data_IF_117345431415
#
_entry.id   IF_117345431415
#
_cell.length_a   1.000
_cell.length_b   1.000
_cell.length_c   1.000
_cell.angle_alpha   90.00
_cell.angle_beta   90.00
_cell.angle_gamma   90.00
#
_symmetry.space_group_name_H-M   'P 1'
#
loop_
_entity.id
_entity.type
_entity.pdbx_description
1 polymer ?
#
# COMPACT_ATOMS: atom_id res chain seq x y z
N UNK A 1 -9.54 -20.04 -8.91
CA UNK A 1 -10.64 -19.54 -9.21
C UNK A 1 -11.51 -19.19 -8.30
N UNK A 2 -12.47 -20.93 -7.55
CA UNK A 2 -13.81 -20.47 -7.06
C UNK A 2 -13.32 -19.83 -5.99
N UNK A 3 -12.31 -19.85 -5.54
CA UNK A 3 -12.41 -18.75 -3.60
C UNK A 3 -12.45 -17.41 -4.24
N UNK A 4 -11.63 -17.32 -5.52
CA UNK A 4 -11.59 -15.81 -5.91
C UNK A 4 -13.10 -15.13 -6.11
N UNK A 5 -13.59 -16.23 -6.96
CA UNK A 5 -15.35 -15.63 -7.08
C UNK A 5 -16.20 -15.56 -6.15
N UNK A 6 -16.20 -16.30 -5.22
CA UNK A 6 -16.71 -16.54 -4.11
C UNK A 6 -16.78 -15.32 -2.89
N UNK A 7 -15.54 -14.99 -3.17
CA UNK A 7 -14.92 -13.81 -2.30
C UNK A 7 -15.36 -12.46 -2.81
N UNK A 8 -15.46 -12.41 -4.09
CA UNK A 8 -15.92 -11.50 -4.67
C UNK A 8 -17.41 -10.97 -4.98
N UNK A 9 -18.40 -12.41 -4.61
CA UNK A 9 -19.86 -12.35 -4.42
C UNK A 9 -19.65 -12.00 -2.75
N UNK A 10 -18.71 -12.50 -1.78
CA UNK A 10 -19.30 -11.76 -0.84
C UNK A 10 -18.95 -10.30 -0.47
N UNK A 11 -17.59 -9.77 -1.14
CA UNK A 11 -17.64 -8.66 -0.90
C UNK A 11 -18.89 -7.50 -1.45
N UNK A 12 -19.46 -8.12 -3.20
CA UNK A 12 -20.82 -7.21 -3.49
C UNK A 12 -21.94 -7.61 -2.24
N UNK A 13 -22.08 -8.45 -1.60
CA UNK A 13 -23.22 -8.35 -0.37
C UNK A 13 -22.56 -7.81 0.80
N UNK A 14 -21.25 -7.74 1.22
CA UNK A 14 -20.84 -7.66 2.30
C UNK A 14 -19.38 -6.76 2.35
N UNK A 15 -19.14 -6.04 2.01
CA UNK A 15 -17.88 -5.09 1.46
C UNK A 15 -16.61 -4.92 3.09
N UNK A 16 -16.78 -5.64 3.93
CA UNK A 16 -16.27 -5.48 5.16
C UNK A 16 -14.83 -6.01 5.32
N UNK A 17 -14.17 -6.46 4.44
CA UNK A 17 -12.72 -6.68 4.00
C UNK A 17 -11.84 -6.52 3.31
N UNK A 18 -12.12 -5.40 2.51
CA UNK A 18 -11.83 -4.29 1.37
C UNK A 18 -9.96 -3.87 1.81
N UNK A 19 -9.41 -4.63 1.16
CA UNK A 19 -8.46 -4.20 1.51
C UNK A 19 -7.36 -3.33 0.26
N UNK A 20 -6.69 -2.64 0.84
CA UNK A 20 -5.25 -1.77 -0.06
C UNK A 20 -4.12 -2.14 -0.87
N UNK A 21 -3.97 -3.61 -0.33
CA UNK A 21 -3.23 -4.47 -0.72
C UNK A 21 -3.79 -5.75 -1.05
N UNK A 22 -3.04 -6.17 -2.41
CA UNK A 22 -3.48 -7.38 -2.76
C UNK A 22 -2.84 -8.26 -3.94
N UNK A 23 -1.37 -8.16 -2.88
CA UNK A 23 -0.18 -8.99 -2.76
C UNK A 23 -0.17 -10.91 -2.92
N UNK A 24 0.23 -11.36 -3.31
CA UNK A 24 -0.40 -12.79 -3.62
C UNK A 24 -0.23 -13.74 -1.85
N UNK A 25 0.32 -13.15 -0.85
CA UNK A 25 0.39 -13.62 0.33
C UNK A 25 -1.15 -13.34 1.49
N UNK A 26 -1.74 -12.08 0.64
CA UNK A 26 -2.82 -11.86 1.52
C UNK A 26 -4.37 -13.39 1.10
N UNK A 27 -3.76 -13.69 0.32
CA UNK A 27 -5.10 -15.13 0.41
C UNK A 27 -4.43 -16.35 -0.30
N UNK A 28 -4.17 -17.03 0.59
CA UNK A 28 -3.77 -18.02 0.42
C UNK A 28 -4.31 -18.57 -0.79
N UNK A 29 -3.91 -19.45 -1.60
CA UNK A 29 -3.55 -20.21 -3.03
C UNK A 29 -4.32 -21.56 -2.45
N UNK A 30 -4.98 -22.10 -3.06
CA UNK A 30 -5.66 -23.50 -3.17
C UNK A 30 -4.51 -24.03 -3.68
N UNK A 31 -3.82 -25.27 -3.15
CA UNK A 31 -3.10 -26.37 -3.74
C UNK A 31 -4.04 -27.79 -4.00
N UNK A 32 -5.24 -27.91 -3.31
CA UNK A 32 -6.12 -29.03 -3.81
C UNK A 32 -7.63 -27.88 -3.90
N UNK A 33 -8.36 -28.84 -5.23
CA UNK A 33 -9.83 -29.19 -4.84
C UNK A 33 -10.40 -29.53 -3.90
N UNK A 34 -9.68 -30.51 -3.16
CA UNK A 34 -10.40 -30.90 -1.83
C UNK A 34 -10.33 -30.22 -0.78
N UNK A 35 -9.75 -28.82 -0.41
CA UNK A 35 -9.46 -28.17 0.51
C UNK A 35 -10.91 -27.69 0.84
N UNK A 36 -11.92 -27.78 2.13
CA UNK A 36 -12.68 -27.67 2.81
C UNK A 36 -13.10 -25.60 1.73
N UNK A 37 -12.21 -25.10 2.19
CA UNK A 37 -12.51 -23.85 1.38
C UNK A 37 -12.62 -23.34 0.36
N UNK A 38 -12.34 -24.47 -0.55
CA UNK A 38 -12.38 -24.35 -2.38
C UNK A 38 -14.02 -25.08 -2.51
N UNK A 39 -14.32 -26.41 -1.52
CA UNK A 39 -15.16 -27.14 -1.69
C UNK A 39 -16.69 -26.21 -1.64
N UNK A 40 -16.60 -25.13 0.05
CA UNK A 40 -17.43 -24.39 0.18
C UNK A 40 -17.48 -22.95 -0.66
N UNK A 41 -16.99 -23.19 -1.72
CA UNK A 41 -16.78 -21.93 -2.42
C UNK A 41 -17.64 -22.06 -3.92
N UNK A 42 -17.37 -23.74 -3.94
CA UNK A 42 -17.93 -24.20 -5.40
C UNK A 42 -19.31 -24.39 -5.16
N UNK A 43 -19.79 -25.08 -3.97
CA UNK A 43 -20.98 -25.68 -3.55
C UNK A 43 -22.12 -23.90 -3.28
N UNK A 44 -21.39 -22.67 -3.09
CA UNK A 44 -22.26 -21.45 -3.14
C UNK A 44 -22.22 -21.01 -4.56
N UNK A 45 -21.19 -21.00 -5.39
CA UNK A 45 -21.13 -21.18 -6.78
C UNK A 45 -22.24 -21.54 -7.48
N UNK A 46 -22.71 -22.65 -7.05
CA UNK A 46 -23.26 -24.14 -7.93
C UNK A 46 -24.83 -23.19 -7.43
N UNK A 47 -24.99 -23.22 -5.97
CA UNK A 47 -26.45 -22.89 -5.62
C UNK A 47 -26.55 -21.59 -6.17
N UNK A 48 -26.05 -20.38 -6.43
CA UNK A 48 -26.29 -19.54 -6.93
C UNK A 48 -26.68 -19.28 -8.29
N UNK A 49 -26.09 -20.46 -9.20
CA UNK A 49 -26.53 -20.54 -10.61
C UNK A 49 -27.22 -21.12 -10.71
N UNK A 50 -27.47 -22.37 -9.25
CA UNK A 50 -28.97 -22.75 -9.60
C UNK A 50 -30.47 -22.15 -9.49
N UNK A 51 -29.98 -21.12 -8.55
CA UNK A 51 -31.18 -19.58 -7.97
C UNK A 51 -31.27 -18.85 -9.33
N UNK A 52 -30.14 -18.33 -9.99
CA UNK A 52 -30.03 -17.18 -11.08
C UNK A 52 -30.84 -18.41 -12.36
N UNK A 53 -30.64 -19.57 -12.34
CA UNK A 53 -31.55 -20.38 -13.66
C UNK A 53 -32.77 -20.50 -13.45
N UNK A 54 -33.28 -20.60 -12.24
CA UNK A 54 -34.09 -21.36 -11.38
C UNK A 54 -35.13 -19.43 -11.82
N UNK A 55 -34.25 -18.25 -11.36
CA UNK A 55 -35.18 -17.23 -11.87
C UNK A 55 -35.24 -17.11 -13.32
N UNK A 56 -34.10 -17.29 -14.02
CA UNK A 56 -34.29 -17.10 -15.48
C UNK A 56 -35.05 -17.79 -16.22
N UNK A 57 -35.72 -18.59 -15.70
CA UNK A 57 -37.58 -19.46 -15.99
C UNK A 57 -38.55 -18.29 -16.16
N UNK A 58 -38.67 -16.67 -15.37
CA UNK A 58 -39.03 -16.19 -15.52
C UNK A 58 -38.94 -14.84 -16.19
N UNK A 59 -37.58 -14.45 -16.13
CA UNK A 59 -37.15 -13.36 -16.85
C UNK A 59 -35.54 -13.34 -16.84
N UNK A 60 -35.16 -13.71 -18.67
CA UNK A 60 -33.95 -14.17 -18.83
C UNK A 60 -33.04 -12.72 -18.59
N UNK A 61 -33.13 -11.56 -17.89
CA UNK A 61 -32.33 -10.37 -17.43
C UNK A 61 -31.33 -10.75 -16.45
N UNK A 62 -31.70 -11.68 -15.59
CA UNK A 62 -31.21 -12.76 -14.47
C UNK A 62 -29.83 -13.38 -15.04
N UNK A 63 -30.38 -13.94 -15.93
CA UNK A 63 -29.20 -15.14 -16.80
C UNK A 63 -28.11 -13.89 -17.16
N UNK A 64 -29.01 -12.97 -17.90
CA UNK A 64 -27.79 -11.50 -18.30
C UNK A 64 -26.78 -11.20 -17.31
N UNK A 65 -27.21 -10.67 -16.22
CA UNK A 65 -26.76 -9.94 -15.24
C UNK A 65 -25.64 -11.36 -14.78
N UNK A 66 -26.12 -12.83 -14.67
CA UNK A 66 -25.21 -13.58 -14.40
C UNK A 66 -23.80 -13.04 -15.40
N UNK A 67 -24.13 -13.54 -16.21
CA UNK A 67 -23.44 -13.79 -17.52
C UNK A 67 -21.99 -12.49 -17.05
N UNK A 68 -22.63 -11.29 -17.23
CA UNK A 68 -22.06 -10.09 -17.39
C UNK A 68 -21.12 -10.27 -16.12
N UNK A 69 -21.69 -10.62 -14.87
CA UNK A 69 -20.66 -10.49 -13.85
C UNK A 69 -19.58 -11.49 -13.66
N UNK A 70 -20.01 -13.09 -14.26
CA UNK A 70 -18.82 -13.85 -14.49
C UNK A 70 -17.82 -13.19 -16.27
N UNK A 71 -18.48 -12.94 -17.31
CA UNK A 71 -17.63 -12.07 -17.73
C UNK A 71 -16.80 -11.29 -17.97
N UNK A 72 -16.94 -10.46 -16.67
CA UNK A 72 -16.24 -8.77 -16.62
C UNK A 72 -15.39 -9.32 -15.83
N UNK A 73 -15.68 -10.26 -15.11
CA UNK A 73 -14.45 -10.85 -13.90
C UNK A 73 -13.73 -11.76 -14.61
N UNK A 74 -14.00 -11.93 -15.50
CA UNK A 74 -12.37 -13.06 -16.35
C UNK A 74 -11.21 -12.65 -16.65
N UNK A 75 -10.85 -10.97 -16.61
CA UNK A 75 -9.84 -10.66 -16.43
C UNK A 75 -8.77 -10.82 -14.90
N UNK A 76 -9.43 -10.65 -13.94
CA UNK A 76 -9.21 -10.75 -12.91
C UNK A 76 -9.49 -11.97 -11.88
N UNK A 77 -9.22 -12.99 -13.09
CA UNK A 77 -9.97 -14.86 -12.33
C UNK A 77 -8.92 -15.49 -12.52
N UNK A 78 -7.91 -14.89 -12.87
CA UNK A 78 -6.33 -15.84 -12.70
C UNK A 78 -6.31 -16.46 -13.54
N UNK A 79 -6.93 -16.49 -15.10
CA UNK A 79 -7.22 -17.59 -16.09
C UNK A 79 -5.90 -17.46 -16.99
N UNK A 80 -5.22 -15.87 -17.08
CA UNK A 80 -4.00 -15.51 -17.11
C UNK A 80 -3.38 -15.14 -15.93
N UNK A 81 -2.14 -15.65 -15.57
CA UNK A 81 -1.51 -15.42 -14.60
C UNK A 81 -0.90 -14.23 -14.20
N UNK A 82 -1.17 -13.44 -13.27
CA UNK A 82 -0.64 -12.39 -13.20
C UNK A 82 0.17 -11.78 -12.01
N UNK A 83 1.00 -11.42 -11.35
CA UNK A 83 1.26 -11.28 -10.08
C UNK A 83 0.43 -10.62 -9.05
N UNK A 84 -0.61 -10.10 -9.20
CA UNK A 84 -1.58 -9.52 -8.55
C UNK A 84 -2.67 -10.73 -8.41
N UNK A 85 -2.91 -11.37 -7.51
CA UNK A 85 -3.67 -12.50 -7.73
C UNK A 85 -5.49 -11.64 -7.66
N UNK A 86 -5.86 -10.82 -6.98
CA UNK A 86 -6.70 -10.01 -6.78
C UNK A 86 -6.96 -8.20 -6.81
N UNK A 87 -7.88 -8.23 -7.40
CA UNK A 87 -7.95 -6.16 -6.93
C UNK A 87 -9.26 -6.05 -7.29
N UNK A 88 -9.35 -5.65 -6.26
CA UNK A 88 -10.98 -5.36 -5.89
C UNK A 88 -11.83 -3.85 -6.33
N UNK A 89 -10.51 -2.94 -6.70
CA UNK A 89 -11.05 -2.09 -7.84
C UNK A 89 -11.32 -2.86 -8.83
N UNK A 90 -11.72 -3.80 -9.57
CA UNK A 90 -11.75 -3.76 -10.57
C UNK A 90 -13.66 -4.68 -10.64
N UNK A 91 -14.05 -4.27 -9.29
CA UNK A 91 -15.60 -4.95 -9.34
C UNK A 91 -16.32 -3.69 -9.82
N UNK A 92 -16.36 -2.91 -10.52
CA UNK A 92 -17.27 -1.67 -10.75
C UNK A 92 -17.82 -2.25 -12.07
N UNK A 93 -17.47 -3.33 -13.12
CA UNK A 93 -17.38 -3.55 -14.37
C UNK A 93 -18.54 -4.56 -13.85
N UNK A 94 -18.36 -5.53 -12.87
CA UNK A 94 -19.11 -6.73 -12.21
C UNK A 94 -20.69 -6.75 -11.58
N UNK A 95 -20.31 -5.05 -10.98
CA UNK A 95 -21.63 -4.59 -10.42
C UNK A 95 -22.58 -4.25 -11.28
N UNK A 96 -22.46 -3.80 -12.04
CA UNK A 96 -23.47 -3.56 -13.67
C UNK A 96 -24.42 -4.56 -13.23
N UNK A 97 -23.77 -5.70 -13.27
CA UNK A 97 -24.29 -7.01 -13.50
C UNK A 97 -25.25 -7.47 -11.99
N UNK A 98 -24.98 -7.14 -10.99
CA UNK A 98 -25.70 -6.77 -9.69
C UNK A 98 -26.50 -5.85 -9.42
N UNK A 99 -26.33 -5.15 -10.05
CA UNK A 99 -27.09 -3.45 -9.70
C UNK A 99 -28.43 -3.91 -10.45
N UNK A 100 -28.26 -3.94 -11.76
CA UNK A 100 -29.48 -4.22 -12.99
C UNK A 100 -30.40 -5.69 -12.24
N UNK A 101 -30.11 -6.35 -11.79
CA UNK A 101 -30.47 -7.67 -10.90
C UNK A 101 -31.52 -7.36 -9.85
N UNK A 102 -30.87 -6.43 -8.87
CA UNK A 102 -31.30 -5.73 -7.89
C UNK A 102 -32.36 -5.20 -8.02
N UNK A 103 -32.28 -3.96 -9.07
CA UNK A 103 -33.16 -3.13 -9.41
C UNK A 103 -34.81 -4.38 -10.28
N UNK A 104 -34.40 -4.82 -10.91
CA UNK A 104 -35.40 -5.91 -11.60
C UNK A 104 -36.47 -7.02 -10.09
N UNK A 105 -35.85 -6.86 -9.04
CA UNK A 105 -35.88 -7.79 -8.14
C UNK A 105 -37.25 -6.96 -7.47
N UNK A 106 -36.48 -5.83 -7.22
CA UNK A 106 -37.14 -4.86 -6.48
C UNK A 106 -38.62 -4.11 -7.28
N UNK A 107 -38.70 -3.74 -8.75
CA UNK A 107 -39.41 -3.65 -9.48
C UNK A 107 -40.38 -4.77 -9.19
N UNK A 108 -40.51 -5.86 -9.43
CA UNK A 108 -40.87 -7.22 -8.85
C UNK A 108 -41.67 -7.10 -7.86
N UNK A 109 -41.08 -6.63 -6.72
CA UNK A 109 -41.70 -6.65 -5.69
C UNK A 109 -42.63 -5.63 -5.34
N UNK A 110 -42.18 -4.36 -5.91
CA UNK A 110 -43.41 -2.88 -6.22
C UNK A 110 -44.80 -3.40 -6.99
N UNK A 111 -44.74 -4.27 -7.24
CA UNK A 111 -45.67 -5.05 -8.51
C UNK A 111 -46.39 -6.03 -7.54
N UNK A 112 -46.02 -6.60 -6.74
CA UNK A 112 -46.78 -7.75 -5.56
C UNK A 112 -47.64 -6.85 -4.80
N UNK A 113 -48.97 -7.06 -4.66
CA UNK A 113 -50.23 -6.88 -3.69
C UNK A 113 -50.36 -6.86 -2.46
N UNK A 114 -48.97 -7.72 -1.85
CA UNK A 114 -48.49 -8.20 -0.53
C UNK A 114 -47.72 -7.04 -0.09
N UNK A 115 -47.01 -6.25 -0.79
CA UNK A 115 -45.85 -5.87 -0.34
C UNK A 115 -46.50 -4.19 -0.44
N UNK A 116 -46.54 -3.32 0.31
CA UNK A 116 -46.75 -1.97 0.17
C UNK A 116 -45.40 -1.43 -0.01
N UNK A 117 -46.12 0.04 -1.32
CA UNK A 117 -44.70 0.63 -2.01
C UNK A 117 -43.85 1.16 -0.88
N UNK A 118 -44.59 1.68 0.38
CA UNK A 118 -43.83 2.34 2.03
C UNK A 118 -43.09 1.25 2.06
N UNK A 119 -43.10 0.02 2.46
CA UNK A 119 -42.23 -1.03 2.76
C UNK A 119 -40.90 -1.03 2.40
N UNK A 120 -41.29 -1.26 0.90
CA UNK A 120 -40.07 -1.43 -0.30
C UNK A 120 -39.26 -0.05 -0.24
N UNK A 121 -39.70 1.31 -0.24
CA UNK A 121 -39.10 2.21 -0.20
C UNK A 121 -38.22 2.33 0.52
N UNK A 122 -38.86 2.14 2.49
CA UNK A 122 -38.24 2.46 3.59
C UNK A 122 -36.91 1.44 3.60
N UNK A 123 -36.73 -0.10 2.83
CA UNK A 123 -35.83 -0.83 2.65
C UNK A 123 -34.54 -0.16 2.08
N UNK A 124 -34.98 0.12 0.41
CA UNK A 124 -34.19 0.46 0.10
C UNK A 124 -33.59 1.88 0.63
N UNK A 125 -33.90 3.01 1.09
CA UNK A 125 -33.28 4.13 1.87
C UNK A 125 -32.78 3.63 3.33
N UNK A 126 -32.78 2.29 3.62
CA UNK A 126 -32.14 2.07 4.91
C UNK A 126 -30.72 1.55 4.07
N UNK A 127 -30.83 0.89 3.18
CA UNK A 127 -29.80 0.08 2.80
C UNK A 127 -28.84 1.39 2.21
N UNK A 128 -29.65 2.33 1.29
CA UNK A 128 -28.40 3.33 1.21
C UNK A 128 -28.01 4.53 1.86
N UNK A 129 -28.60 4.57 3.43
CA UNK A 129 -28.20 5.12 4.48
C UNK A 129 -26.90 4.32 4.92
N UNK A 130 -27.26 2.71 4.89
CA UNK A 130 -26.29 1.57 5.71
C UNK A 130 -25.24 1.57 4.62
N UNK A 131 -25.12 1.78 3.42
CA UNK A 131 -24.09 2.33 2.50
C UNK A 131 -23.44 3.16 2.59
N UNK A 132 -24.15 4.48 2.80
CA UNK A 132 -23.53 5.65 3.00
C UNK A 132 -22.48 5.75 4.43
N UNK A 133 -23.30 5.08 5.42
CA UNK A 133 -22.08 4.97 6.47
C UNK A 133 -21.18 4.17 6.59
N UNK A 134 -21.24 3.39 5.90
CA UNK A 134 -19.87 2.32 5.46
C UNK A 134 -18.85 2.86 4.76
N UNK A 135 -19.52 3.55 3.38
CA UNK A 135 -18.48 4.51 2.83
C UNK A 135 -17.61 5.56 3.54
N UNK A 136 -18.68 6.35 4.49
CA UNK A 136 -17.86 7.35 5.56
C UNK A 136 -16.90 6.60 6.24
N UNK A 137 -17.23 5.70 6.94
CA UNK A 137 -16.39 4.72 7.99
C UNK A 137 -15.39 4.38 6.99
N UNK A 138 -15.39 3.98 5.79
CA UNK A 138 -14.41 3.04 5.23
C UNK A 138 -13.02 4.43 4.36
N UNK A 139 -13.66 5.37 4.03
CA UNK A 139 -12.72 6.71 3.50
C UNK A 139 -12.20 7.45 5.26
N UNK A 140 -12.01 6.57 6.31
CA UNK A 140 -11.08 6.37 7.70
C UNK A 140 -10.05 5.76 7.16
N UNK A 141 -10.48 4.62 6.65
CA UNK A 141 -8.97 3.88 6.33
C UNK A 141 -7.85 4.71 5.18
N UNK A 142 -8.01 5.42 4.81
CA UNK A 142 -7.68 6.21 3.53
C UNK A 142 -7.39 7.80 4.24
N UNK A 143 -7.01 8.11 5.31
CA UNK A 143 -7.25 9.14 5.79
C UNK A 143 -5.14 9.30 5.71
N UNK A 144 -4.69 8.79 6.13
CA UNK A 144 -3.30 8.75 6.39
C UNK A 144 -2.37 7.22 6.27
N UNK A 145 -0.95 7.43 5.82
CA UNK A 145 -0.23 5.91 5.95
C UNK A 145 -0.44 5.42 7.00
N UNK A 146 -0.67 5.64 7.98
CA UNK A 146 -0.58 4.72 9.15
C UNK A 146 -1.61 4.14 9.26
N UNK A 147 -3.24 4.74 9.37
CA UNK A 147 -4.71 3.98 9.30
C UNK A 147 -4.63 3.16 7.89
N UNK A 148 -4.33 3.57 6.97
CA UNK A 148 -3.70 2.59 5.37
C UNK A 148 -3.64 1.33 5.77
N UNK A 149 -2.19 0.97 6.45
CA UNK A 149 -1.56 0.40 6.56
C UNK A 149 -1.95 -0.78 7.86
N UNK A 150 -2.21 0.49 8.60
CA UNK A 150 -2.63 -0.27 9.77
C UNK A 150 -3.74 -1.48 9.52
N UNK A 151 -4.91 -0.92 8.96
CA UNK A 151 -5.94 -1.70 8.49
C UNK A 151 -5.13 -2.92 7.11
N UNK A 152 -4.54 -2.66 6.71
CA UNK A 152 -3.76 -3.67 5.62
C UNK A 152 -3.03 -4.67 6.29
N UNK A 153 -2.77 -4.32 7.02
CA UNK A 153 -2.15 -5.73 7.30
C UNK A 153 -2.97 -6.16 8.94
N UNK A 154 -4.18 -5.65 9.31
CA UNK A 154 -5.14 -6.29 10.34
C UNK A 154 -5.87 -7.32 9.13
N UNK A 155 -6.01 -6.96 8.50
CA UNK A 155 -6.94 -7.83 6.53
C UNK A 155 -6.12 -8.44 6.54
N UNK A 156 -4.60 -8.25 6.22
CA UNK A 156 -3.55 -9.31 5.16
C UNK A 156 -2.28 -9.79 5.80
N UNK A 157 -2.51 -10.03 7.18
CA UNK A 157 -1.17 -10.01 8.04
C UNK A 157 0.21 -10.87 7.68
N UNK A 158 0.43 -11.55 6.80
CA UNK A 158 1.27 -12.15 5.86
C UNK A 158 1.50 -11.13 4.86
N UNK A 159 1.49 -10.41 4.38
CA UNK A 159 1.70 -9.09 3.75
C UNK A 159 3.35 -8.67 3.92
N UNK A 160 4.18 -8.98 3.47
CA UNK A 160 5.36 -8.18 3.53
C UNK A 160 5.53 -6.59 3.61
N UNK A 161 4.66 -6.50 2.12
CA UNK A 161 5.25 -4.95 1.88
C UNK A 161 3.94 -4.04 3.00
N UNK A 162 2.70 -4.47 3.27
CA UNK A 162 1.97 -3.75 4.14
C UNK A 162 2.71 -3.45 5.90
N UNK A 163 3.30 -4.54 5.87
CA UNK A 163 3.96 -4.79 7.16
C UNK A 163 5.40 -3.95 7.33
N UNK A 164 6.21 -3.48 6.21
CA UNK A 164 7.24 -2.83 5.64
C UNK A 164 6.71 -0.95 5.55
N UNK A 165 5.53 -1.16 5.15
CA UNK A 165 5.19 0.53 5.07
C UNK A 165 4.29 0.61 6.40
N UNK A 166 3.65 -0.11 7.05
CA UNK A 166 3.38 0.46 8.51
C UNK A 166 4.63 0.50 9.31
N UNK A 167 5.58 -0.10 9.23
CA UNK A 167 7.04 0.21 9.80
C UNK A 167 7.51 1.60 9.03
N UNK A 168 7.32 2.13 8.20
CA UNK A 168 7.69 3.41 7.66
C UNK A 168 6.87 4.54 8.72
N UNK A 169 5.56 4.23 8.07
CA UNK A 169 4.26 4.84 9.07
C UNK A 169 4.64 5.14 10.44
N UNK A 170 4.98 4.43 11.09
CA UNK A 170 5.12 4.09 12.73
C UNK A 170 6.50 5.13 12.83
N UNK A 171 7.71 5.00 11.98
CA UNK A 171 8.90 5.62 12.44
C UNK A 171 8.56 7.08 12.08
N UNK A 172 7.75 7.38 11.22
CA UNK A 172 7.35 8.97 10.67
C UNK A 172 6.40 9.66 11.92
N UNK A 173 5.73 8.41 12.62
CA UNK A 173 4.47 9.02 13.26
C UNK A 173 5.37 9.01 14.83
N UNK A 174 6.44 8.98 14.79
CA UNK A 174 7.37 9.56 16.51
C UNK A 174 7.10 8.01 17.11
N UNK A 175 6.50 6.63 16.42
CA UNK A 175 6.91 5.24 17.38
C UNK A 175 7.60 4.14 16.90
N UNK A 176 8.99 4.60 16.98
CA UNK A 176 10.23 3.76 16.48
C UNK A 176 10.27 2.40 16.64
N UNK A 177 9.61 2.11 17.79
CA UNK A 177 9.94 1.10 18.74
C UNK A 177 8.64 -0.40 17.72
N UNK A 178 7.56 0.26 17.75
CA UNK A 178 6.32 -0.61 17.42
C UNK A 178 6.71 -0.65 15.64
N UNK A 179 7.99 -0.13 15.18
CA UNK A 179 8.40 0.16 13.63
C UNK A 179 8.80 -1.82 13.67
N UNK A 180 9.67 -0.87 14.20
CA UNK A 180 10.76 -2.39 14.36
C UNK A 180 10.00 -4.04 14.44
N UNK A 181 8.89 -3.74 15.48
CA UNK A 181 8.32 -5.01 15.53
C UNK A 181 7.43 -5.00 13.89
N UNK A 182 7.32 -4.09 13.44
CA UNK A 182 6.43 -4.24 11.99
C UNK A 182 7.30 -4.73 10.78
N UNK A 183 8.54 -4.04 10.92
CA UNK A 183 9.34 -4.54 10.10
C UNK A 183 10.39 -5.84 10.28
N UNK A 184 10.43 -6.23 11.67
CA UNK A 184 11.19 -7.74 11.60
C UNK A 184 10.02 -8.88 11.09
N UNK A 185 8.99 -8.59 11.52
CA UNK A 185 7.56 -9.07 10.82
C UNK A 185 7.79 -9.36 9.65
N UNK A 186 7.96 -8.03 8.67
CA UNK A 186 8.13 -8.22 7.02
C UNK A 186 9.29 -9.00 6.66
N UNK A 187 10.55 -8.69 7.27
CA UNK A 187 11.51 -9.66 7.20
C UNK A 187 11.52 -11.33 7.52
N UNK A 188 10.37 -11.43 8.17
CA UNK A 188 10.40 -13.08 8.80
C UNK A 188 9.59 -13.70 7.33
N UNK A 189 8.84 -12.94 6.81
CA UNK A 189 7.90 -12.83 5.76
C UNK A 189 8.68 -13.05 4.52
N UNK A 190 9.33 -11.91 4.44
CA UNK A 190 10.56 -11.99 2.99
C UNK A 190 11.71 -12.06 3.37
N UNK A 191 12.44 -12.39 4.05
CA UNK A 191 13.86 -12.34 4.15
C UNK A 191 14.75 -11.54 3.55
N UNK A 192 14.74 -11.82 2.21
CA UNK A 192 15.44 -10.98 1.18
C UNK A 192 14.29 -9.48 0.84
N UNK A 193 14.03 -8.74 1.60
CA UNK A 193 13.73 -7.43 1.40
C UNK A 193 14.58 -5.96 1.85
N UNK A 194 14.65 -5.50 0.59
CA UNK A 194 16.07 -4.23 1.14
C UNK A 194 15.73 -3.01 1.77
N UNK A 195 13.64 -2.39 1.00
CA UNK A 195 13.52 -1.44 1.88
C UNK A 195 12.86 -1.47 3.38
N UNK A 196 12.89 -3.27 3.85
CA UNK A 196 12.71 -3.26 5.09
C UNK A 196 13.60 -3.08 6.49
N UNK A 197 14.83 -3.63 5.32
CA UNK A 197 16.56 -3.32 5.84
C UNK A 197 16.63 -1.93 5.93
N UNK A 198 16.23 -1.08 5.06
CA UNK A 198 16.30 0.70 5.01
C UNK A 198 15.63 0.91 6.06
N UNK A 199 14.64 0.42 6.74
CA UNK A 199 13.44 1.33 6.52
C UNK A 199 13.81 1.09 8.56
N UNK A 200 14.14 -0.58 8.87
CA UNK A 200 14.79 -0.98 9.87
C UNK A 200 15.88 0.14 10.30
N UNK A 201 17.48 0.68 9.32
CA UNK A 201 18.27 1.37 9.73
C UNK A 201 17.34 2.93 9.84
N UNK A 202 16.70 3.21 9.19
CA UNK A 202 15.69 4.54 10.10
C UNK A 202 15.61 4.73 11.28
N UNK A 203 14.22 3.34 11.25
CA UNK A 203 14.09 3.29 12.72
C UNK A 203 14.82 3.34 14.06
N UNK A 204 16.14 2.29 13.97
CA UNK A 204 17.00 2.47 14.69
C UNK A 204 17.64 3.65 15.11
N UNK A 205 17.88 4.63 13.76
CA UNK A 205 18.60 6.28 14.26
C UNK A 205 17.28 6.90 14.61
N UNK A 206 15.89 6.86 14.85
CA UNK A 206 14.87 7.58 15.30
C UNK A 206 15.28 7.06 16.82
N UNK A 207 15.62 5.84 16.95
CA UNK A 207 16.20 5.45 18.39
C UNK A 207 17.35 5.67 18.99
N UNK A 208 18.04 6.50 18.75
CA UNK A 208 20.23 6.80 18.64
C UNK A 208 20.84 5.61 18.50
N UNK A 209 20.21 4.39 18.13
CA UNK A 209 20.62 2.89 17.96
C UNK A 209 21.72 2.94 16.62
N UNK A 210 22.83 4.32 16.70
CA UNK A 210 23.09 3.89 15.30
C UNK A 210 24.52 3.21 14.50
N UNK A 211 24.27 2.59 15.57
CA UNK A 211 25.59 1.24 15.14
C UNK A 211 24.61 0.07 14.63
N UNK A 212 23.45 -0.21 15.43
CA UNK A 212 22.17 -0.77 14.36
C UNK A 212 21.90 -0.78 13.27
N UNK A 213 21.37 1.04 12.71
CA UNK A 213 21.57 2.21 12.30
C UNK A 213 22.34 1.18 10.62
N UNK A 214 23.47 1.65 11.08
CA UNK A 214 24.65 1.37 10.19
C UNK A 214 24.73 0.07 9.75
N UNK A 215 24.10 -1.29 10.46
CA UNK A 215 24.48 -2.39 10.29
C UNK A 215 23.53 -3.24 9.37
N UNK A 216 21.62 -2.41 10.07
CA UNK A 216 21.10 -2.58 8.37
C UNK A 216 20.80 -2.44 7.33
N UNK A 217 21.65 -0.60 7.28
CA UNK A 217 21.62 -0.15 6.36
C UNK A 217 22.58 -1.02 5.30
N UNK A 218 23.58 -1.28 5.58
CA UNK A 218 24.78 -2.13 5.02
C UNK A 218 23.96 -3.36 4.30
N UNK A 219 23.57 -4.22 5.33
CA UNK A 219 22.77 -4.92 4.56
C UNK A 219 21.16 -5.04 4.03
N UNK A 220 20.86 -3.84 3.44
CA UNK A 220 20.13 -3.32 2.69
C UNK A 220 21.01 -2.92 1.13
N UNK A 221 22.06 -2.73 1.12
CA UNK A 221 23.02 -2.40 -0.02
C UNK A 221 23.82 -3.40 0.01
N UNK A 222 23.78 -4.35 0.53
CA UNK A 222 24.45 -6.00 0.25
C UNK A 222 23.25 -6.71 -0.65
N UNK A 223 22.13 -6.07 -0.52
CA UNK A 223 20.61 -6.65 -1.72
C UNK A 223 20.63 -5.75 -2.53
N UNK A 224 20.84 -4.82 -2.38
CA UNK A 224 20.64 -3.98 -3.57
C UNK A 224 21.59 -2.34 -3.45
N UNK A 225 22.90 -2.88 -4.53
CA UNK A 225 23.98 -1.88 -3.99
C UNK A 225 23.16 -0.45 -5.02
N UNK A 226 22.36 -0.19 -5.68
CA UNK A 226 21.98 0.86 -6.58
C UNK A 226 20.69 1.51 -5.94
N UNK A 227 20.55 0.99 -4.18
CA UNK A 227 19.34 1.90 -3.62
C UNK A 227 19.98 3.05 -2.63
N UNK A 228 19.55 3.89 -3.77
CA UNK A 228 20.10 5.96 -3.65
C UNK A 228 19.37 6.01 -1.81
N UNK A 229 18.35 5.89 -1.66
CA UNK A 229 17.77 5.62 -0.33
C UNK A 229 18.61 5.18 0.90
N UNK A 230 18.98 4.22 0.57
CA UNK A 230 19.70 3.18 1.70
C UNK A 230 21.41 3.85 1.86
N UNK A 231 21.79 4.15 0.98
CA UNK A 231 23.04 5.48 0.77
C UNK A 231 22.70 6.68 1.20
N UNK A 232 21.70 7.42 1.26
CA UNK A 232 21.39 8.63 1.63
C UNK A 232 21.27 8.62 3.34
N UNK A 233 20.60 7.10 3.60
CA UNK A 233 20.57 7.02 5.10
C UNK A 233 21.63 6.66 5.92
N UNK A 234 22.60 6.05 5.32
CA UNK A 234 23.55 5.51 5.81
C UNK A 234 24.84 6.59 6.17
N UNK A 235 24.74 7.46 5.01
CA UNK A 235 25.62 8.90 5.27
C UNK A 235 25.36 9.52 6.39
N UNK A 236 23.78 9.29 6.73
CA UNK A 236 22.75 10.53 7.60
C UNK A 236 23.48 9.89 9.28
N UNK A 237 23.31 8.37 9.25
CA UNK A 237 23.96 7.44 10.23
C UNK A 237 24.91 8.21 10.33
N UNK A 238 26.14 8.02 9.52
CA UNK A 238 27.95 8.42 9.46
C UNK A 238 28.03 10.04 10.07
N UNK A 239 27.02 10.75 9.50
CA UNK A 239 27.46 12.25 10.08
C UNK A 239 26.99 12.76 11.64
N UNK A 240 25.87 11.49 12.19
CA UNK A 240 25.41 11.43 13.15
C UNK A 240 26.84 10.67 14.48
N UNK A 241 27.31 9.80 13.99
CA UNK A 241 28.53 9.12 14.71
C UNK A 241 29.73 10.00 14.39
N UNK A 242 29.89 11.08 13.68
CA UNK A 242 31.04 12.69 13.35
C UNK A 242 32.30 11.53 12.48
N UNK A 243 31.50 10.42 11.88
CA UNK A 243 32.27 9.85 10.96
C UNK A 243 32.37 10.92 9.18
N UNK A 244 32.59 11.47 9.04
CA UNK A 244 32.31 12.84 8.58
C UNK A 244 32.78 12.13 6.81
N UNK A 245 34.09 11.53 6.55
CA UNK A 245 34.20 10.92 5.61
C UNK A 245 34.10 9.57 5.10
N UNK A 246 32.90 8.93 5.80
CA UNK A 246 31.88 7.99 5.55
C UNK A 246 31.06 8.63 4.97
N UNK A 247 30.67 9.57 5.85
CA UNK A 247 29.05 9.85 5.30
C UNK A 247 28.97 10.62 4.25
N UNK A 248 30.47 11.70 3.83
CA UNK A 248 30.41 12.21 1.99
C UNK A 248 30.49 11.41 1.64
N UNK A 249 31.09 9.85 1.44
CA UNK A 249 31.22 9.37 0.67
C UNK A 249 29.83 8.14 0.08
N UNK A 250 28.96 7.91 1.47
CA UNK A 250 27.97 7.44 1.30
C UNK A 250 26.78 8.21 0.70
N UNK A 251 26.91 9.82 0.84
CA UNK A 251 26.02 10.74 -0.15
C UNK A 251 26.43 11.04 -1.32
N UNK A 252 27.59 10.88 -1.54
CA UNK A 252 28.56 10.65 -3.07
C UNK A 252 27.61 9.96 -3.88
N UNK A 253 27.48 8.55 -2.99
CA UNK A 253 27.10 7.22 -3.79
C UNK A 253 25.61 7.57 -3.83
N UNK A 254 24.89 7.99 -3.33
CA UNK A 254 23.32 8.78 -3.21
C UNK A 254 23.20 9.51 -4.13
N UNK A 255 23.83 10.79 -4.40
CA UNK A 255 23.91 11.54 -5.51
C UNK A 255 24.34 11.15 -6.79
N UNK A 256 25.02 9.98 -6.94
CA UNK A 256 25.33 9.28 -8.07
C UNK A 256 24.14 8.90 -8.69
N UNK A 257 23.47 8.12 -7.63
CA UNK A 257 22.13 6.71 -8.12
C UNK A 257 20.78 7.79 -8.10
N UNK A 258 20.49 9.16 -7.75
CA UNK A 258 19.57 10.21 -7.76
C UNK A 258 20.50 11.13 -7.55
N UNK A 259 20.70 11.65 -9.24
CA UNK A 259 21.32 12.83 -9.21
C UNK A 259 20.44 13.94 -8.55
N UNK A 260 19.19 14.17 -8.85
CA UNK A 260 18.16 15.09 -8.28
C UNK A 260 17.92 14.96 -7.22
N UNK A 261 18.06 14.56 -5.68
CA UNK A 261 18.03 14.14 -4.54
C UNK A 261 18.70 15.65 -4.19
N UNK A 262 18.18 16.96 -4.01
CA UNK A 262 18.77 17.77 -3.20
C UNK A 262 18.71 18.07 -1.89
N UNK A 263 18.60 17.23 -1.20
CA UNK A 263 19.06 16.81 0.18
C UNK A 263 19.99 15.79 0.42
N UNK A 264 19.95 14.98 -0.45
CA UNK A 264 21.62 14.38 -0.41
C UNK A 264 23.02 15.20 -0.78
N UNK A 265 22.46 16.14 -1.76
CA UNK A 265 23.58 17.05 -2.22
C UNK A 265 23.85 18.03 -1.06
N UNK A 266 22.88 18.58 -0.40
CA UNK A 266 23.18 19.29 0.53
C UNK A 266 23.84 18.45 1.77
N UNK A 267 23.19 17.44 2.04
CA UNK A 267 24.38 17.17 3.05
C UNK A 267 25.43 16.42 2.78
N UNK A 268 25.58 16.28 1.42
CA UNK A 268 27.37 16.03 0.85
C UNK A 268 27.61 17.22 1.50
N UNK A 269 27.33 18.27 0.76
CA UNK A 269 28.03 19.78 0.77
C UNK A 269 28.30 19.97 2.40
N UNK A 270 27.41 19.81 3.31
CA UNK A 270 27.86 20.27 5.18
C UNK A 270 28.54 19.03 5.16
N UNK A 271 28.70 17.63 4.74
CA UNK A 271 29.79 16.92 5.56
C UNK A 271 31.13 17.58 4.72
N UNK A 272 31.81 17.83 3.47
CA UNK A 272 32.76 18.05 2.80
C UNK A 272 33.00 19.90 3.39
N UNK A 273 32.18 20.49 4.19
CA UNK A 273 32.21 21.40 4.81
C UNK A 273 33.24 21.62 6.06
N UNK A 274 32.36 20.41 6.91
CA UNK A 274 32.99 19.70 8.30
C UNK A 274 34.29 19.60 7.89
N UNK A 275 34.63 18.66 6.97
CA UNK A 275 35.96 17.97 6.26
C UNK A 275 37.15 19.18 5.97
N UNK A 276 37.23 20.16 6.06
CA UNK A 276 37.54 21.84 5.13
C UNK A 276 37.41 21.63 4.09
N UNK A 277 36.66 21.13 3.13
CA UNK A 277 36.49 21.26 1.52
C UNK A 277 35.26 21.70 1.19
N UNK A 278 35.63 23.36 1.30
CA UNK A 278 34.64 24.11 1.51
C UNK A 278 34.25 24.38 -0.36
N UNK A 279 35.10 24.30 -1.24
CA UNK A 279 35.68 24.35 -2.90
C UNK A 279 34.24 23.30 -3.41
N UNK A 280 34.59 21.94 -2.99
CA UNK A 280 33.74 21.22 -3.63
C UNK A 280 32.45 20.79 -2.96
N UNK A 281 32.11 21.64 -1.97
CA UNK A 281 30.65 21.54 -0.79
C UNK A 281 30.16 22.89 -1.85
N UNK A 282 30.92 23.58 -2.55
CA UNK A 282 30.12 24.99 -3.07
C UNK A 282 29.47 24.62 -4.44
N UNK A 283 30.09 23.52 -4.99
CA UNK A 283 29.47 22.98 -6.51
C UNK A 283 28.18 22.38 -6.19
N UNK A 284 28.11 21.20 -4.92
CA UNK A 284 27.07 20.70 -4.20
C UNK A 284 25.51 21.50 -4.24
N UNK A 285 26.20 22.81 -3.34
CA UNK A 285 25.33 23.76 -2.96
C UNK A 285 24.73 24.91 -4.49
N UNK A 286 25.69 25.03 -4.95
CA UNK A 286 24.73 25.77 -6.43
C UNK A 286 24.14 24.18 -7.09
N UNK A 287 24.28 23.21 -7.51
CA UNK A 287 23.22 22.51 -7.75
C UNK A 287 21.93 22.42 -7.05
N UNK A 288 22.01 22.18 -5.90
CA UNK A 288 20.95 22.57 -4.44
C UNK A 288 19.95 23.23 -5.45
N UNK A 289 20.54 24.72 -5.50
CA UNK A 289 19.53 25.85 -5.69
C UNK A 289 18.90 25.68 -7.26
N UNK A 290 19.64 24.45 -8.04
CA UNK A 290 19.54 24.61 -9.68
C UNK A 290 18.38 23.94 -9.71
N UNK A 291 18.45 23.13 -8.51
CA UNK A 291 17.22 21.64 -8.43
C UNK A 291 15.98 22.50 -8.04
N UNK A 292 15.89 23.83 -7.76
CA UNK A 292 14.28 24.60 -6.68
C UNK A 292 13.76 23.73 -6.35
N UNK A 293 14.55 23.61 -4.72
CA UNK A 293 14.53 22.89 -3.47
C UNK A 293 13.16 23.91 -2.54
N UNK A 294 12.81 23.24 -1.33
CA UNK A 294 11.59 23.81 -0.65
C UNK A 294 12.27 25.43 -0.44
N UNK A 295 11.83 26.35 0.59
CA UNK A 295 11.85 27.28 0.71
C UNK A 295 13.04 27.52 1.76
N UNK A 296 12.90 26.77 3.02
CA UNK A 296 13.55 26.04 4.12
C UNK A 296 15.32 25.62 3.44
N UNK A 297 15.42 24.44 2.57
CA UNK A 297 16.20 24.04 2.06
C UNK A 297 16.99 25.09 1.58
N UNK A 298 16.39 26.04 0.41
CA UNK A 298 16.71 27.43 -0.58
C UNK A 298 17.62 27.86 0.75
N UNK A 299 16.56 28.43 1.81
CA UNK A 299 17.48 29.70 2.73
C UNK A 299 18.91 29.06 3.21
N UNK A 300 18.71 27.66 3.63
CA UNK A 300 19.91 26.78 4.24
C UNK A 300 20.92 27.25 3.45
N UNK A 301 20.68 26.93 2.35
CA UNK A 301 21.74 26.86 1.34
C UNK A 301 22.62 27.39 0.70
N UNK A 302 22.07 28.74 0.53
CA UNK A 302 22.07 30.35 0.75
C UNK A 302 22.87 30.74 1.35
N UNK A 303 22.63 30.35 2.78
CA UNK A 303 23.58 31.12 4.15
C UNK A 303 24.63 30.83 3.87
N UNK A 304 25.05 29.12 3.28
CA UNK A 304 25.89 28.30 3.18
C UNK A 304 27.15 28.50 2.20
N UNK A 305 26.62 29.42 0.79
CA UNK A 305 27.08 29.50 0.13
C UNK A 305 27.88 31.00 0.31
N UNK A 306 27.34 31.64 1.49
CA UNK A 306 27.79 33.54 1.50
C UNK A 306 28.89 33.56 2.79
N UNK A 307 29.02 32.20 3.77
CA UNK A 307 29.86 32.02 3.95
C UNK A 307 29.34 32.78 5.58
N UNK A 308 30.27 32.58 6.59
CA UNK A 308 30.22 33.48 8.09
C UNK A 308 30.28 35.32 7.77
N UNK A 309 29.09 35.67 7.83
CA UNK A 309 28.75 37.35 7.61
C UNK A 309 30.42 37.79 8.58
N UNK A 310 31.16 38.04 7.77
CA UNK A 310 32.57 38.23 8.82
C UNK A 310 32.17 39.74 9.45
N UNK A 311 32.36 39.43 10.82
CA UNK A 311 32.05 40.34 12.06
C UNK A 311 33.34 39.69 13.27
#
# INVERSE_FOLDING_TARGET
>A
MAKVQAHYLKLLGFPRTLNADYSYNAFPAAHSILEPAVLVSLLALFALLGGVLWLARRDKLYLFCWLWFVVTLLPVSQIIPHHELLAEHYLYLPLIGFALAAARAAQTALRHPRWRHGAVIAAVAVALVLLAVRTTIRNRDWRDDLTLWTKTVATAPECARARNNLGRALTVSGRPREALDQLRAALRIKPRYPEAYANLGVACGALGLTEQARGYLTQALALNPQFAEAHYNLGVSHATAGDLEAAAGAFTEAVRLNPGSASARFNLALALIKLGRPDEAREHLQQVLALAPEADLEAKTRSLLQGPANR
#
